data_IF_890751471786
#
_entry.id   IF_890751471786
#
_cell.length_a   1.000
_cell.length_b   1.000
_cell.length_c   1.000
_cell.angle_alpha   90.00
_cell.angle_beta   90.00
_cell.angle_gamma   90.00
#
_symmetry.space_group_name_H-M   'P 1'
#
loop_
_entity.id
_entity.type
_entity.pdbx_description
1 polymer ?
#
# COMPACT_ATOMS: atom_id res chain seq x y z
N UNK A 1 37.40 11.49 37.21
CA UNK A 1 36.67 10.59 36.46
C UNK A 1 37.46 10.59 35.19
N UNK A 2 37.74 9.26 34.72
CA UNK A 2 38.61 8.73 33.34
C UNK A 2 36.86 8.33 32.95
N UNK A 3 36.36 8.74 31.69
CA UNK A 3 35.34 8.35 30.98
C UNK A 3 35.56 7.54 30.21
N UNK A 4 35.52 6.20 30.49
CA UNK A 4 35.36 4.85 29.68
C UNK A 4 34.81 5.45 28.39
N UNK A 5 36.30 4.69 26.87
CA UNK A 5 35.84 5.11 26.08
C UNK A 5 34.53 4.12 25.37
N UNK A 6 33.83 4.64 24.31
CA UNK A 6 32.73 3.98 23.77
C UNK A 6 32.79 2.40 23.72
N UNK A 7 32.06 1.85 23.44
CA UNK A 7 32.03 0.08 23.12
C UNK A 7 32.50 0.23 21.93
N UNK A 8 33.97 -0.88 21.46
CA UNK A 8 34.02 -1.52 20.23
C UNK A 8 32.74 -2.29 19.47
N UNK A 9 32.71 -2.03 18.48
CA UNK A 9 31.97 -2.85 17.36
C UNK A 9 31.83 -4.55 17.83
N UNK A 10 32.95 -5.04 18.00
CA UNK A 10 33.51 -6.30 18.39
C UNK A 10 32.62 -6.67 19.39
N UNK A 11 32.81 -5.58 20.62
CA UNK A 11 31.52 -5.62 21.93
C UNK A 11 30.76 -5.88 21.90
N UNK A 12 30.29 -4.63 20.97
CA UNK A 12 28.55 -4.61 20.84
C UNK A 12 28.01 -5.86 20.09
N UNK A 13 28.89 -6.61 19.02
CA UNK A 13 28.80 -7.62 18.38
C UNK A 13 28.39 -8.59 19.30
N UNK A 14 29.80 -9.49 20.75
CA UNK A 14 29.16 -10.32 21.37
C UNK A 14 28.53 -10.01 21.95
N UNK A 15 27.93 -8.46 23.04
CA UNK A 15 26.82 -8.27 23.55
C UNK A 15 25.83 -8.75 23.13
N UNK A 16 25.38 -8.44 21.67
CA UNK A 16 24.21 -9.06 21.40
C UNK A 16 24.16 -10.67 21.48
N UNK A 17 25.19 -11.12 20.82
CA UNK A 17 25.50 -12.84 20.75
C UNK A 17 25.08 -13.27 22.65
N UNK A 18 25.51 -12.48 23.25
CA UNK A 18 25.08 -12.91 24.56
C UNK A 18 23.51 -13.07 24.87
N UNK A 19 22.40 -12.00 24.13
CA UNK A 19 21.21 -12.00 24.33
C UNK A 19 20.96 -12.95 23.29
N UNK A 20 20.84 -12.99 22.26
CA UNK A 20 19.85 -14.36 21.68
C UNK A 20 20.71 -15.26 20.70
N UNK A 21 21.69 -15.84 22.67
CA UNK A 21 22.32 -17.26 22.21
C UNK A 21 21.95 -18.51 21.80
N UNK A 22 20.11 -18.29 22.22
CA UNK A 22 19.61 -19.39 21.80
C UNK A 22 19.16 -19.59 20.95
N UNK A 23 19.67 -18.81 20.19
CA UNK A 23 18.86 -19.13 18.35
C UNK A 23 20.26 -19.64 17.95
N UNK A 24 21.24 -19.13 18.01
CA UNK A 24 22.59 -19.85 17.75
C UNK A 24 23.18 -21.27 17.60
N UNK A 25 22.74 -21.84 16.55
CA UNK A 25 23.23 -23.40 16.18
C UNK A 25 24.24 -23.98 16.10
N UNK A 26 25.26 -23.56 15.74
CA UNK A 26 26.54 -23.28 15.55
C UNK A 26 27.87 -22.48 15.99
N UNK A 27 28.82 -22.60 16.48
CA UNK A 27 29.91 -21.62 16.83
C UNK A 27 31.50 -22.24 16.01
N UNK A 28 31.10 -23.00 15.54
CA UNK A 28 32.50 -24.01 14.80
C UNK A 28 33.58 -22.87 14.20
N UNK A 29 32.83 -21.85 13.17
CA UNK A 29 33.73 -20.68 12.37
C UNK A 29 33.97 -19.26 13.27
N UNK A 30 34.07 -19.45 14.27
CA UNK A 30 34.07 -18.30 15.28
C UNK A 30 35.76 -18.57 15.88
N UNK A 31 36.98 -17.21 16.24
CA UNK A 31 37.69 -17.59 16.61
C UNK A 31 37.72 -18.01 18.03
N UNK A 32 39.27 -18.29 18.03
CA UNK A 32 39.14 -19.27 19.94
C UNK A 32 39.26 -17.71 20.62
N UNK A 33 39.63 -16.80 20.81
CA UNK A 33 39.51 -15.39 21.66
C UNK A 33 38.72 -14.95 21.63
N UNK A 34 37.74 -14.70 20.49
CA UNK A 34 36.26 -14.34 20.40
C UNK A 34 35.55 -15.08 21.44
N UNK A 35 35.41 -16.78 21.28
CA UNK A 35 34.46 -17.56 22.02
C UNK A 35 34.88 -17.66 23.44
N UNK A 36 36.11 -17.28 23.51
CA UNK A 36 36.53 -17.48 25.22
C UNK A 36 35.69 -15.95 25.93
N UNK A 37 35.88 -14.87 25.11
CA UNK A 37 35.26 -13.67 25.91
C UNK A 37 33.81 -13.57 25.43
N UNK A 38 33.31 -14.41 24.69
CA UNK A 38 31.29 -14.38 24.75
C UNK A 38 31.47 -15.63 25.65
N UNK A 39 32.12 -16.38 26.02
CA UNK A 39 31.99 -17.39 26.77
C UNK A 39 31.82 -17.08 28.54
N UNK A 40 33.03 -16.00 28.46
CA UNK A 40 32.90 -15.22 29.76
C UNK A 40 31.84 -14.54 30.09
N UNK A 41 31.74 -13.81 28.94
CA UNK A 41 30.10 -13.11 29.21
C UNK A 41 28.93 -13.52 29.34
N UNK A 42 28.92 -14.78 28.76
CA UNK A 42 27.86 -15.34 28.62
C UNK A 42 27.70 -16.21 30.48
N UNK A 43 29.13 -16.40 31.29
CA UNK A 43 29.12 -16.47 32.73
C UNK A 43 28.58 -15.66 33.80
N UNK A 44 29.47 -14.37 33.49
CA UNK A 44 28.70 -13.20 33.78
C UNK A 44 27.31 -12.46 33.89
N UNK A 45 26.85 -13.24 33.09
CA UNK A 45 25.16 -12.77 32.16
C UNK A 45 24.38 -14.14 33.24
N UNK A 46 24.86 -14.78 33.73
CA UNK A 46 24.10 -15.43 34.35
C UNK A 46 23.31 -16.94 33.12
N UNK A 47 23.92 -16.96 32.20
CA UNK A 47 23.24 -17.59 31.20
C UNK A 47 23.83 -18.72 30.43
N UNK A 48 24.45 -19.39 31.00
CA UNK A 48 25.10 -20.56 30.83
C UNK A 48 23.76 -22.10 31.07
N UNK A 49 23.40 -22.58 29.83
CA UNK A 49 22.32 -23.49 30.52
C UNK A 49 23.41 -24.91 29.39
N UNK A 50 22.39 -25.91 29.81
CA UNK A 50 23.13 -27.65 29.20
C UNK A 50 23.47 -26.97 27.56
N UNK A 51 22.07 -26.42 27.02
CA UNK A 51 22.18 -26.51 25.22
C UNK A 51 23.46 -25.25 24.56
N UNK A 52 23.49 -24.41 25.94
CA UNK A 52 24.65 -23.55 25.72
C UNK A 52 26.06 -23.65 25.26
N UNK A 53 26.34 -25.16 26.72
CA UNK A 53 27.87 -25.53 27.31
C UNK A 53 27.72 -26.80 25.97
N UNK A 54 26.73 -27.16 25.48
CA UNK A 54 26.78 -28.22 24.68
C UNK A 54 27.79 -27.49 23.15
N UNK A 55 26.78 -26.45 23.16
CA UNK A 55 27.07 -25.17 21.42
C UNK A 55 28.99 -24.81 21.63
N UNK A 56 28.90 -24.55 22.94
CA UNK A 56 30.89 -24.18 22.89
C UNK A 56 31.38 -25.37 22.98
N UNK A 57 31.34 -26.87 23.58
CA UNK A 57 32.14 -27.52 23.95
C UNK A 57 31.98 -28.62 21.95
N UNK A 58 30.92 -28.04 21.36
CA UNK A 58 31.02 -28.83 20.35
C UNK A 58 32.06 -28.14 19.09
N UNK A 59 32.30 -27.01 19.49
CA UNK A 59 33.60 -26.51 18.71
C UNK A 59 34.88 -27.16 18.56
N UNK A 60 35.08 -27.75 19.49
CA UNK A 60 36.41 -28.97 19.78
C UNK A 60 37.50 -27.51 19.89
N UNK A 61 37.59 -26.70 21.02
CA UNK A 61 38.63 -25.46 21.05
C UNK A 61 39.35 -26.00 22.15
N UNK A 62 40.33 -26.02 21.98
CA UNK A 62 41.05 -26.63 23.29
C UNK A 62 41.03 -25.79 24.84
N UNK A 63 40.98 -24.31 24.40
CA UNK A 63 41.05 -23.13 25.53
C UNK A 63 39.87 -23.26 25.75
N UNK A 64 38.81 -23.57 24.92
CA UNK A 64 37.24 -23.62 25.35
C UNK A 64 37.26 -25.07 26.73
N UNK A 65 37.38 -26.03 26.20
CA UNK A 65 37.31 -27.19 26.58
C UNK A 65 38.02 -27.08 28.29
N UNK A 66 39.32 -26.46 28.09
CA UNK A 66 40.41 -26.42 29.20
C UNK A 66 39.90 -25.48 30.38
N UNK A 67 39.09 -24.41 29.80
CA UNK A 67 38.49 -23.30 30.55
C UNK A 67 37.07 -23.80 30.90
N UNK A 68 36.56 -24.75 30.69
CA UNK A 68 35.14 -25.67 31.00
C UNK A 68 35.37 -26.53 31.70
N UNK A 69 36.66 -26.94 31.90
CA UNK A 69 37.21 -27.99 33.03
C UNK A 69 37.99 -27.16 34.51
N UNK A 70 38.71 -26.27 34.19
CA UNK A 70 39.34 -25.17 35.19
C UNK A 70 38.34 -24.73 35.87
N UNK A 71 37.12 -24.44 35.31
CA UNK A 71 35.58 -24.06 36.48
C UNK A 71 35.05 -24.97 36.80
N UNK A 72 35.00 -26.44 36.81
CA UNK A 72 34.27 -27.43 37.33
C UNK A 72 33.21 -27.77 36.87
N UNK A 73 33.19 -27.30 35.50
CA UNK A 73 31.70 -27.15 35.25
C UNK A 73 31.19 -28.50 34.72
N UNK A 74 29.95 -29.27 35.63
CA UNK A 74 29.81 -30.91 35.24
C UNK A 74 28.92 -30.93 33.94
N UNK A 75 29.22 -31.67 32.70
CA UNK A 75 27.95 -31.72 31.94
C UNK A 75 27.20 -33.52 32.24
N UNK A 76 25.70 -33.31 32.31
CA UNK A 76 25.24 -34.09 32.54
C UNK A 76 24.24 -35.02 31.10
N UNK A 77 25.58 -36.05 30.97
CA UNK A 77 24.64 -36.55 29.72
C UNK A 77 23.07 -37.26 29.88
N UNK A 78 22.05 -36.47 29.19
CA UNK A 78 20.72 -37.34 29.16
C UNK A 78 20.85 -37.42 28.02
N UNK A 79 20.29 -38.82 27.35
CA UNK A 79 20.25 -39.74 26.43
C UNK A 79 18.00 -38.84 25.88
N UNK A 80 18.13 -38.36 24.84
CA UNK A 80 16.88 -38.11 24.73
C UNK A 80 16.50 -38.56 23.45
N UNK A 81 15.85 -39.81 23.18
CA UNK A 81 15.07 -40.80 22.14
C UNK A 81 13.81 -39.45 21.43
N UNK A 82 13.87 -39.68 20.25
CA UNK A 82 13.07 -38.66 19.19
C UNK A 82 11.32 -39.50 19.60
N UNK A 83 10.92 -38.28 20.17
CA UNK A 83 8.92 -38.86 20.11
C UNK A 83 8.79 -38.01 18.93
N UNK A 84 8.05 -38.52 17.60
CA UNK A 84 7.43 -38.43 16.63
C UNK A 84 6.16 -38.28 17.61
N UNK A 85 4.98 -36.86 17.32
CA UNK A 85 3.79 -36.77 17.05
C UNK A 85 3.06 -35.69 17.30
N UNK A 86 2.61 -34.81 16.66
CA UNK A 86 1.31 -33.98 17.12
C UNK A 86 1.37 -32.78 17.98
N UNK A 87 1.52 -31.51 17.43
CA UNK A 87 1.10 -30.48 17.34
C UNK A 87 1.16 -29.03 17.09
N UNK A 88 0.90 -29.18 15.86
CA UNK A 88 0.92 -27.84 15.63
C UNK A 88 0.02 -27.26 16.21
N UNK A 89 0.91 -25.86 17.37
CA UNK A 89 0.64 -25.34 17.78
C UNK A 89 0.42 -23.74 16.99
N UNK A 90 -0.81 -23.92 16.35
CA UNK A 90 -1.57 -22.14 16.12
C UNK A 90 -0.71 -21.14 16.54
N UNK A 91 0.01 -21.20 16.61
CA UNK A 91 0.53 -19.40 16.93
C UNK A 91 -0.62 -18.61 16.23
N UNK A 92 -1.65 -18.42 16.75
CA UNK A 92 -2.60 -17.39 16.47
C UNK A 92 -2.19 -15.98 16.69
N UNK A 93 -1.62 -15.79 15.28
CA UNK A 93 -1.29 -14.58 15.10
C UNK A 93 -2.50 -13.81 14.82
N UNK A 94 -2.63 -12.17 15.37
CA UNK A 94 -3.43 -11.56 15.04
C UNK A 94 -3.16 -11.22 13.40
N UNK A 95 -4.31 -11.93 12.45
CA UNK A 95 -5.00 -11.37 11.60
C UNK A 95 -5.16 -9.93 12.03
N UNK A 96 -4.75 -8.65 11.28
CA UNK A 96 -4.93 -7.56 11.47
C UNK A 96 -6.28 -8.12 11.84
N UNK A 97 -7.01 -6.98 12.50
CA UNK A 97 -8.21 -7.15 13.26
C UNK A 97 -8.82 -6.05 12.74
N UNK A 98 -10.06 -6.51 11.26
CA UNK A 98 -10.41 -5.36 10.29
C UNK A 98 -11.51 -5.01 10.72
N UNK A 99 -11.60 -4.15 11.28
CA UNK A 99 -13.14 -3.53 12.00
C UNK A 99 -13.42 -2.93 10.60
N UNK A 100 -14.81 -3.83 10.61
CA UNK A 100 -15.41 -3.48 9.01
C UNK A 100 -16.12 -2.52 9.50
N UNK A 101 -16.40 -1.85 10.68
CA UNK A 101 -17.44 -0.53 10.48
C UNK A 101 -16.42 0.25 9.98
N UNK A 102 -15.14 0.60 10.06
CA UNK A 102 -14.28 1.69 9.60
C UNK A 102 -13.83 1.72 8.02
N UNK A 103 -14.66 0.80 7.13
CA UNK A 103 -14.21 0.35 5.63
C UNK A 103 -15.62 1.14 4.95
N UNK A 104 -15.52 1.71 4.08
CA UNK A 104 -16.12 1.36 2.61
C UNK A 104 -15.94 1.21 1.67
N UNK A 105 -16.87 0.58 1.02
CA UNK A 105 -16.53 0.23 -0.68
C UNK A 105 -17.13 1.14 -1.52
N UNK A 106 -16.43 1.81 -2.24
CA UNK A 106 -16.75 2.59 -3.27
C UNK A 106 -16.97 2.06 -4.66
N UNK A 107 -17.92 1.97 -5.40
CA UNK A 107 -18.46 1.31 -6.49
C UNK A 107 -18.73 1.97 -7.65
N UNK A 108 -18.44 2.39 -8.56
CA UNK A 108 -18.68 3.00 -9.63
C UNK A 108 -19.51 2.22 -10.64
N UNK A 109 -20.66 2.45 -10.73
CA UNK A 109 -21.74 1.75 -11.31
C UNK A 109 -21.85 2.10 -12.62
N UNK A 110 -21.06 1.48 -13.91
CA UNK A 110 -21.27 1.50 -15.53
C UNK A 110 -22.36 1.12 -16.09
N UNK A 111 -22.28 -0.28 -15.66
CA UNK A 111 -23.43 -1.06 -16.57
C UNK A 111 -24.60 -0.94 -15.23
N UNK A 112 -25.65 -1.30 -15.78
CA UNK A 112 -27.20 -1.39 -14.81
C UNK A 112 -26.91 -3.07 -14.18
N UNK A 113 -26.67 -3.87 -14.76
CA UNK A 113 -26.88 -5.30 -14.13
C UNK A 113 -25.63 -5.58 -13.37
N UNK A 114 -25.77 -5.20 -11.77
CA UNK A 114 -24.32 -5.82 -11.05
C UNK A 114 -24.54 -7.08 -10.29
N UNK A 115 -25.62 -7.76 -10.99
CA UNK A 115 -25.94 -9.25 -10.54
C UNK A 115 -24.54 -10.12 -10.14
N UNK A 116 -24.16 -10.51 -11.28
CA UNK A 116 -22.82 -11.08 -11.48
C UNK A 116 -21.55 -10.83 -10.19
N UNK A 117 -21.73 -9.67 -10.63
CA UNK A 117 -20.06 -8.50 -10.02
C UNK A 117 -20.27 -8.80 -8.61
N UNK A 118 -21.65 -8.47 -8.11
CA UNK A 118 -22.20 -8.63 -6.44
C UNK A 118 -21.85 -9.73 -5.81
N UNK A 119 -22.76 -10.67 -6.56
CA UNK A 119 -22.63 -11.88 -5.85
C UNK A 119 -21.24 -12.96 -6.28
N UNK A 120 -20.55 -12.40 -7.05
CA UNK A 120 -18.54 -12.69 -7.24
C UNK A 120 -18.42 -12.60 -6.11
N UNK A 121 -18.68 -11.09 -5.62
CA UNK A 121 -17.85 -10.20 -4.58
C UNK A 121 -18.25 -10.27 -2.77
N UNK A 122 -19.42 -11.30 -3.01
CA UNK A 122 -20.23 -11.84 -2.03
C UNK A 122 -19.59 -12.43 -0.56
N UNK A 123 -18.64 -12.96 -0.64
CA UNK A 123 -18.13 -13.54 0.53
C UNK A 123 -16.91 -12.03 1.18
N UNK A 124 -17.03 -11.30 0.86
CA UNK A 124 -15.92 -10.21 0.63
C UNK A 124 -17.21 -9.06 1.07
N UNK A 125 -18.13 -8.60 0.20
CA UNK A 125 -18.67 -7.53 0.10
C UNK A 125 -19.86 -7.17 1.33
N UNK A 126 -20.37 -8.15 1.62
CA UNK A 126 -21.49 -8.67 2.46
C UNK A 126 -21.23 -8.25 4.42
N UNK A 127 -19.58 -8.49 4.42
CA UNK A 127 -19.29 -7.72 5.29
C UNK A 127 -19.08 -5.83 5.90
N UNK A 128 -19.09 -5.95 4.75
CA UNK A 128 -18.89 -3.44 4.57
C UNK A 128 -19.70 -3.18 4.06
N UNK A 129 -19.55 -1.96 4.53
CA UNK A 129 -20.45 -0.99 4.05
C UNK A 129 -20.53 -0.64 2.50
N UNK A 130 -21.68 -0.45 1.38
CA UNK A 130 -20.90 -0.47 -0.56
C UNK A 130 -21.45 1.24 -0.30
N UNK A 131 -21.10 2.17 -0.96
CA UNK A 131 -21.17 3.08 -1.52
C UNK A 131 -21.09 2.75 -3.32
N UNK A 132 -22.86 2.57 -3.66
CA UNK A 132 -22.90 2.81 -4.89
C UNK A 132 -22.96 4.03 -5.87
N UNK A 133 -22.63 4.23 -6.69
CA UNK A 133 -23.00 5.25 -7.59
C UNK A 133 -23.22 4.93 -8.88
N UNK A 134 -24.55 5.49 -9.34
CA UNK A 134 -25.04 4.76 -10.73
C UNK A 134 -24.81 5.93 -11.06
N UNK A 135 -23.79 6.00 -12.77
CA UNK A 135 -23.09 6.87 -13.23
C UNK A 135 -24.74 7.72 -13.75
N UNK A 136 -24.40 9.23 -14.03
CA UNK A 136 -25.92 9.84 -14.07
C UNK A 136 -26.33 9.63 -16.03
N UNK A 137 -24.76 9.52 -16.56
CA UNK A 137 -25.14 8.42 -18.40
C UNK A 137 -26.50 7.20 -18.39
N UNK A 138 -26.55 6.67 -16.93
CA UNK A 138 -26.92 5.67 -17.01
C UNK A 138 -28.24 6.00 -16.77
N UNK A 139 -29.48 4.93 -17.91
CA UNK A 139 -31.09 5.39 -17.63
C UNK A 139 -31.40 4.44 -16.85
N UNK A 140 -31.01 2.91 -17.23
CA UNK A 140 -31.88 1.60 -16.43
C UNK A 140 -31.43 1.66 -15.20
N UNK A 141 -32.57 1.39 -14.58
CA UNK A 141 -32.04 1.32 -13.33
C UNK A 141 -30.98 -0.11 -12.82
N UNK A 142 -30.26 0.34 -11.61
CA UNK A 142 -29.11 -0.88 -11.18
C UNK A 142 -30.11 -2.05 -10.80
N UNK A 143 -29.36 -3.46 -11.12
CA UNK A 143 -30.04 -4.73 -10.75
C UNK A 143 -28.99 -4.76 -9.60
N UNK A 144 -29.31 -4.88 -8.43
CA UNK A 144 -28.41 -5.21 -7.36
C UNK A 144 -29.09 -6.33 -6.72
N UNK A 145 -28.32 -7.53 -6.38
CA UNK A 145 -28.99 -8.65 -5.68
C UNK A 145 -29.02 -8.74 -3.96
N UNK A 146 -29.80 -9.23 -3.45
CA UNK A 146 -29.86 -8.70 -1.68
C UNK A 146 -28.84 -9.51 -1.25
N UNK A 147 -29.09 -8.67 0.09
CA UNK A 147 -28.03 -9.53 1.17
C UNK A 147 -26.55 -8.46 1.05
N UNK A 148 -26.92 -7.11 0.78
CA UNK A 148 -25.77 -6.35 0.88
C UNK A 148 -26.59 -5.19 1.98
N UNK A 149 -25.35 -4.51 2.80
CA UNK A 149 -25.70 -3.05 2.98
C UNK A 149 -24.68 -1.57 2.30
N UNK A 150 -25.85 -1.25 1.43
CA UNK A 150 -25.60 -0.31 0.53
C UNK A 150 -26.29 0.82 0.28
N UNK A 151 -25.50 2.08 -0.03
CA UNK A 151 -26.36 3.10 -0.40
C UNK A 151 -26.32 3.36 -1.59
N UNK A 152 -27.33 3.44 -2.56
CA UNK A 152 -27.18 3.62 -3.70
C UNK A 152 -27.27 5.46 -3.69
N UNK A 153 -26.69 6.07 -4.88
CA UNK A 153 -26.31 7.42 -5.08
C UNK A 153 -26.74 7.38 -6.42
N UNK A 154 -27.41 7.87 -7.39
CA UNK A 154 -28.00 8.60 -8.23
C UNK A 154 -27.45 10.17 -9.00
N UNK A 155 -27.84 10.66 -10.30
CA UNK A 155 -27.74 11.73 -10.47
C UNK A 155 -28.51 13.04 -9.73
N UNK A 156 -28.99 12.82 -9.37
CA UNK A 156 -30.39 13.43 -8.49
C UNK A 156 -29.49 13.83 -7.10
N UNK A 157 -28.95 12.96 -6.22
CA UNK A 157 -28.40 12.93 -5.30
C UNK A 157 -26.88 13.26 -4.96
N UNK A 158 -26.51 13.35 -6.42
CA UNK A 158 -24.98 14.13 -6.74
C UNK A 158 -25.48 15.81 -6.90
N UNK A 159 -26.40 16.18 -7.38
CA UNK A 159 -27.03 17.29 -7.67
C UNK A 159 -27.41 18.07 -6.51
N UNK A 160 -28.32 17.00 -5.57
CA UNK A 160 -28.26 17.61 -4.71
C UNK A 160 -27.06 17.76 -3.47
N UNK A 161 -26.40 16.89 -3.08
CA UNK A 161 -24.98 16.98 -2.33
C UNK A 161 -23.61 18.52 -2.81
N UNK A 162 -23.55 18.11 -4.94
CA UNK A 162 -22.96 19.12 -4.82
C UNK A 162 -23.53 20.40 -5.13
N UNK A 163 -24.56 20.64 -6.01
CA UNK A 163 -25.22 21.84 -6.31
C UNK A 163 -24.98 21.72 -8.05
N UNK A 164 -26.17 21.96 -8.66
CA UNK A 164 -26.30 22.30 -10.34
C UNK A 164 -24.85 23.12 -11.00
N UNK A 165 -24.72 23.80 -10.41
CA UNK A 165 -23.75 24.76 -10.24
C UNK A 165 -22.31 24.39 -10.48
N UNK A 166 -21.74 23.13 -9.69
CA UNK A 166 -20.55 22.50 -9.64
C UNK A 166 -19.86 22.24 -11.68
N UNK A 167 -18.47 23.17 -11.54
CA UNK A 167 -17.66 22.59 -12.83
C UNK A 167 -17.51 20.89 -12.85
N UNK A 168 -17.63 20.48 -11.50
CA UNK A 168 -16.74 19.12 -11.60
C UNK A 168 -17.70 18.04 -12.16
N UNK A 169 -17.47 17.15 -12.97
CA UNK A 169 -18.58 15.94 -13.91
C UNK A 169 -18.15 14.36 -13.59
N UNK A 170 -19.13 14.64 -12.23
CA UNK A 170 -19.02 13.06 -11.62
C UNK A 170 -19.69 12.08 -12.56
N UNK A 171 -18.81 11.84 -14.10
CA UNK A 171 -19.56 10.58 -15.22
C UNK A 171 -18.92 9.97 -15.41
N UNK A 172 -18.93 8.43 -15.69
CA UNK A 172 -18.19 7.24 -16.44
C UNK A 172 -17.59 6.78 -14.97
N UNK A 173 -16.06 6.22 -15.28
CA UNK A 173 -14.99 6.58 -13.79
C UNK A 173 -14.81 7.24 -12.74
N UNK A 174 -15.09 8.66 -13.29
CA UNK A 174 -15.20 9.90 -12.26
C UNK A 174 -16.21 10.04 -10.94
N UNK A 175 -17.44 9.27 -11.67
CA UNK A 175 -18.68 9.21 -10.48
C UNK A 175 -17.89 8.73 -8.99
N UNK A 176 -16.80 7.41 -8.94
CA UNK A 176 -16.14 7.16 -7.89
C UNK A 176 -16.12 8.11 -7.24
N UNK A 177 -15.23 9.60 -7.46
CA UNK A 177 -14.97 10.67 -7.07
C UNK A 177 -16.10 11.34 -5.72
N UNK A 178 -17.27 11.34 -6.33
CA UNK A 178 -18.21 11.34 -5.55
C UNK A 178 -19.03 10.52 -4.47
N UNK A 179 -18.45 9.09 -4.76
CA UNK A 179 -18.21 8.04 -3.28
C UNK A 179 -17.36 8.44 -2.20
N UNK A 180 -15.89 8.67 -2.98
CA UNK A 180 -15.05 9.34 -2.11
C UNK A 180 -14.97 10.26 -1.29
N UNK A 181 -16.37 11.47 -1.74
CA UNK A 181 -16.57 12.69 -1.10
C UNK A 181 -17.39 12.24 0.18
N UNK A 182 -18.63 11.22 -0.03
CA UNK A 182 -19.36 10.81 0.41
C UNK A 182 -19.09 10.25 1.73
N UNK A 183 -18.44 9.36 1.31
CA UNK A 183 -17.92 8.13 2.70
C UNK A 183 -17.49 8.85 4.06
N UNK A 184 -17.67 8.14 5.22
CA UNK A 184 -17.47 8.93 6.52
C UNK A 184 -16.27 7.78 6.93
N UNK A 185 -15.95 6.85 6.43
CA UNK A 185 -14.99 6.10 6.85
C UNK A 185 -13.77 6.11 6.99
N UNK A 186 -13.10 5.45 7.95
CA UNK A 186 -11.42 5.69 7.71
C UNK A 186 -10.89 5.38 6.85
N UNK A 187 -10.90 4.05 6.22
CA UNK A 187 -10.64 3.71 4.62
C UNK A 187 -11.64 3.75 3.76
N UNK A 188 -11.50 4.31 2.65
CA UNK A 188 -11.91 3.67 1.34
C UNK A 188 -11.43 2.79 0.36
N UNK A 189 -12.33 2.30 0.22
CA UNK A 189 -11.68 0.78 -0.82
C UNK A 189 -12.48 0.91 -2.07
N UNK A 190 -11.92 1.46 -3.28
CA UNK A 190 -12.21 1.49 -4.71
C UNK A 190 -12.39 0.51 -5.78
N UNK A 191 -13.11 -0.28 -5.82
CA UNK A 191 -13.21 -1.52 -7.19
C UNK A 191 -14.79 -0.84 -7.68
N UNK A 192 -14.48 -1.46 -8.97
CA UNK A 192 -15.19 -1.59 -9.92
C UNK A 192 -16.49 -2.17 -10.54
N UNK A 193 -17.45 -2.58 -11.23
CA UNK A 193 -18.38 -3.20 -11.13
C UNK A 193 -17.58 -4.36 -12.19
N UNK A 194 -16.44 -3.86 -13.03
CA UNK A 194 -15.94 -4.74 -14.15
C UNK A 194 -14.63 -5.88 -13.77
N UNK A 195 -14.71 -5.89 -12.41
CA UNK A 195 -13.79 -6.91 -11.79
C UNK A 195 -14.01 -7.81 -10.52
N UNK A 196 -13.36 -8.64 -10.69
CA UNK A 196 -13.90 -9.82 -9.84
C UNK A 196 -12.72 -10.20 -8.83
N UNK A 197 -13.35 -10.48 -7.50
CA UNK A 197 -11.92 -11.21 -6.98
C UNK A 197 -10.69 -12.32 -7.39
N UNK A 198 -9.85 -11.48 -7.56
CA UNK A 198 -8.65 -12.55 -7.82
C UNK A 198 -8.65 -14.06 -7.07
N UNK A 199 -7.85 -14.82 -7.42
CA UNK A 199 -6.86 -16.25 -6.64
C UNK A 199 -5.67 -15.76 -6.49
N UNK A 200 -5.09 -16.35 -5.22
CA UNK A 200 -3.79 -16.53 -5.37
C UNK A 200 -3.09 -17.70 -5.67
N UNK A 201 -1.62 -18.11 -5.60
CA UNK A 201 -0.93 -18.98 -5.82
C UNK A 201 -1.67 -20.25 -5.96
N UNK A 202 -2.52 -20.28 -4.80
CA UNK A 202 -2.67 -21.79 -4.08
C UNK A 202 -4.19 -21.93 -4.96
N UNK A 203 -4.87 -21.06 -5.32
CA UNK A 203 -6.23 -20.96 -5.92
C UNK A 203 -7.12 -20.73 -5.02
N UNK A 204 -6.94 -19.85 -3.62
CA UNK A 204 -7.65 -19.28 -2.78
C UNK A 204 -8.03 -17.84 -2.99
N UNK A 205 -9.08 -17.53 -2.73
CA UNK A 205 -10.13 -16.01 -2.98
C UNK A 205 -9.04 -15.18 -2.38
N UNK A 206 -8.44 -14.12 -3.05
CA UNK A 206 -7.96 -12.68 -2.42
C UNK A 206 -8.64 -12.01 -1.80
N UNK A 207 -8.83 -12.08 -0.59
CA UNK A 207 -9.90 -10.79 0.60
C UNK A 207 -9.07 -9.76 0.16
N UNK A 208 -8.96 -8.81 -1.25
CA UNK A 208 -8.42 -7.21 -1.66
C UNK A 208 -8.91 -6.64 -0.07
N UNK A 209 -9.80 -6.65 0.11
CA UNK A 209 -10.09 -5.47 1.48
C UNK A 209 -9.20 -5.74 2.64
N UNK A 210 -9.79 -6.72 2.68
CA UNK A 210 -8.21 -7.02 3.86
C UNK A 210 -6.69 -7.13 3.63
N UNK A 211 -6.40 -6.91 2.83
CA UNK A 211 -5.09 -7.13 2.14
C UNK A 211 -4.78 -5.45 2.18
N UNK A 212 -5.60 -4.78 1.42
CA UNK A 212 -5.51 -3.47 1.06
C UNK A 212 -5.36 -2.64 2.78
N UNK A 213 -6.52 -3.03 3.62
CA UNK A 213 -6.76 -2.65 5.28
C UNK A 213 -5.51 -2.76 6.14
N UNK A 214 -4.76 -4.07 5.49
CA UNK A 214 -3.62 -4.32 6.24
C UNK A 214 -2.38 -3.87 6.03
N UNK A 215 -2.48 -3.35 4.57
CA UNK A 215 -1.34 -2.23 3.92
C UNK A 215 -1.42 -0.84 4.48
N UNK A 216 -2.58 -0.43 4.58
CA UNK A 216 -2.73 1.23 5.46
C UNK A 216 -2.90 1.23 6.59
N UNK A 217 -2.58 -0.02 7.81
CA UNK A 217 -2.53 -0.10 8.97
C UNK A 217 -1.04 -0.61 9.37
N UNK A 218 -0.19 -0.81 8.33
CA UNK A 218 1.22 -1.02 8.78
C UNK A 218 1.89 0.10 8.34
N UNK A 219 3.31 0.28 8.84
CA UNK A 219 4.07 1.91 8.64
C UNK A 219 4.45 1.63 6.93
N UNK A 220 4.76 2.33 6.23
CA UNK A 220 5.27 2.85 5.30
C UNK A 220 7.05 3.09 5.16
N UNK A 221 8.12 2.57 4.67
CA UNK A 221 9.41 2.95 4.86
C UNK A 221 10.20 3.72 3.19
N UNK A 222 9.55 4.88 3.05
CA UNK A 222 10.22 6.08 2.20
C UNK A 222 10.67 6.14 1.61
N UNK A 223 12.27 6.26 2.65
CA UNK A 223 12.98 7.24 3.06
C UNK A 223 14.17 6.39 3.08
N UNK A 224 14.23 5.09 2.72
CA UNK A 224 15.44 4.07 2.84
C UNK A 224 14.52 3.28 2.21
N UNK A 225 15.11 2.57 0.75
CA UNK A 225 14.52 1.59 0.14
C UNK A 225 15.29 -0.06 0.53
N UNK A 226 13.88 -0.23 1.26
CA UNK A 226 14.42 -1.91 1.78
C UNK A 226 14.40 -2.75 0.05
N UNK A 227 15.61 -3.56 0.20
CA UNK A 227 15.63 -4.21 -0.67
C UNK A 227 14.79 -5.71 -0.72
N UNK A 228 14.86 -6.26 0.23
CA UNK A 228 13.83 -7.24 0.92
C UNK A 228 12.23 -6.93 1.26
N UNK A 229 11.63 -6.12 0.04
CA UNK A 229 9.95 -5.86 0.00
C UNK A 229 9.76 -5.12 1.50
N UNK A 230 8.04 -5.00 1.39
CA UNK A 230 7.97 -4.53 2.62
C UNK A 230 8.13 -5.26 3.98
N UNK A 231 8.88 -4.74 5.11
CA UNK A 231 9.29 -5.32 6.65
C UNK A 231 8.13 -5.35 7.13
N UNK A 232 7.03 -4.86 6.64
CA UNK A 232 5.79 -4.93 7.64
C UNK A 232 4.68 -6.72 7.31
N UNK A 233 5.37 -6.85 6.45
CA UNK A 233 4.46 -8.28 5.90
C UNK A 233 5.95 -9.51 6.26
N UNK A 234 4.58 -10.76 6.57
CA UNK A 234 5.19 -11.57 7.47
C UNK A 234 6.02 -12.25 6.55
N UNK A 235 7.31 -13.05 6.68
CA UNK A 235 8.48 -13.62 5.96
C UNK A 235 9.55 -12.58 5.13
N UNK A 236 9.24 -10.92 5.29
CA UNK A 236 10.26 -10.14 5.02
C UNK A 236 10.74 -9.36 6.80
N UNK A 237 11.77 -8.44 6.73
CA UNK A 237 12.50 -7.63 7.73
C UNK A 237 12.79 -6.62 6.86
N UNK A 238 13.54 -5.58 7.65
CA UNK A 238 14.95 -5.25 7.04
C UNK A 238 16.08 -5.72 7.18
N UNK A 239 16.49 -5.30 5.71
CA UNK A 239 18.00 -5.83 5.69
C UNK A 239 18.98 -5.08 6.13
N UNK A 240 20.18 -6.12 5.98
CA UNK A 240 21.46 -5.32 6.11
C UNK A 240 21.57 -3.63 6.09
N UNK A 241 22.17 -3.07 6.57
CA UNK A 241 22.07 -1.86 6.07
C UNK A 241 21.34 -0.63 6.08
N UNK A 242 20.38 -1.17 6.59
CA UNK A 242 18.69 -0.30 6.90
C UNK A 242 18.90 0.55 7.54
N UNK A 243 18.73 1.95 8.12
CA UNK A 243 19.35 2.59 9.58
C UNK A 243 17.88 2.55 9.95
N UNK A 244 18.63 2.07 11.80
CA UNK A 244 17.45 1.38 12.77
C UNK A 244 16.67 2.54 13.17
N UNK A 245 17.15 3.94 13.01
CA UNK A 245 16.24 4.77 13.28
C UNK A 245 14.93 5.54 11.94
N UNK A 246 15.08 4.57 11.18
CA UNK A 246 14.09 4.52 9.90
C UNK A 246 13.54 3.64 10.20
N UNK A 247 13.26 2.58 11.03
CA UNK A 247 12.76 1.25 10.57
C UNK A 247 11.18 1.48 11.55
N UNK A 248 10.96 2.49 12.24
CA UNK A 248 9.60 2.55 12.69
C UNK A 248 8.66 3.19 11.29
N UNK A 249 9.39 3.76 10.29
CA UNK A 249 8.85 4.15 8.88
C UNK A 249 7.40 5.22 9.39
N UNK A 250 7.17 5.44 8.37
CA UNK A 250 5.43 6.42 8.40
C UNK A 250 4.14 5.77 8.23
N UNK A 251 3.28 6.86 8.51
CA UNK A 251 1.88 6.15 8.38
C UNK A 251 1.77 5.82 6.46
N UNK A 252 1.37 4.95 6.62
CA UNK A 252 0.66 4.61 5.59
C UNK A 252 -0.57 5.38 4.56
N UNK A 253 -0.87 6.32 3.87
CA UNK A 253 -1.95 7.03 3.53
C UNK A 253 -2.61 6.40 2.26
N UNK A 254 -1.99 5.76 1.33
CA UNK A 254 -2.82 4.70 0.23
C UNK A 254 -1.93 3.74 0.05
N UNK A 255 -2.78 2.39 -0.62
CA UNK A 255 -2.27 0.92 -0.53
C UNK A 255 -2.70 1.05 -2.56
N UNK A 256 -2.22 0.93 -3.35
CA UNK A 256 -2.37 0.72 -4.69
C UNK A 256 -2.32 -0.67 -4.73
N UNK A 257 -3.24 -1.52 -5.31
CA UNK A 257 -3.38 -3.30 -5.93
C UNK A 257 -3.46 -3.09 -7.22
N UNK A 258 -2.62 -4.23 -7.70
CA UNK A 258 -2.41 -4.80 -9.02
C UNK A 258 -3.30 -5.80 -9.22
N UNK A 259 -3.06 -5.90 -11.13
CA UNK A 259 -4.37 -6.11 -11.77
C UNK A 259 -3.91 -7.66 -12.18
N UNK A 260 -5.22 -8.90 -12.31
CA UNK A 260 -4.67 -9.94 -13.00
C UNK A 260 -5.35 -10.04 -14.13
N UNK A 261 -5.05 -11.26 -15.28
CA UNK A 261 -5.91 -10.77 -16.52
C UNK A 261 -5.49 -9.66 -17.42
N UNK A 262 -5.69 -8.57 -17.08
CA UNK A 262 -5.49 -7.42 -17.89
C UNK A 262 -4.99 -6.37 -16.71
N UNK A 263 -3.58 -6.05 -17.25
CA UNK A 263 -3.02 -4.86 -16.48
C UNK A 263 -3.44 -3.70 -16.93
N UNK A 264 -2.90 -2.68 -16.19
CA UNK A 264 -3.07 -1.10 -16.23
C UNK A 264 -1.95 -0.62 -17.01
N UNK A 265 -2.64 -1.25 -18.22
CA UNK A 265 -1.42 -0.86 -19.21
C UNK A 265 -2.56 0.30 -20.13
N UNK A 266 -0.78 1.38 -20.22
CA UNK A 266 -1.81 2.02 -21.97
C UNK A 266 -2.32 2.11 -22.89
N UNK A 267 -3.58 2.62 -23.16
CA UNK A 267 -4.08 2.17 -24.64
C UNK A 267 -3.07 1.65 -25.59
N UNK A 268 -2.36 2.72 -26.02
CA UNK A 268 -1.15 2.05 -27.12
C UNK A 268 -0.60 0.72 -26.70
N UNK A 269 -0.17 0.94 -25.86
CA UNK A 269 0.81 -0.57 -25.31
C UNK A 269 -0.21 -2.13 -25.48
N UNK A 270 -1.55 -1.96 -24.75
CA UNK A 270 -2.71 -2.31 -25.21
C UNK A 270 -3.31 -2.70 -26.31
N UNK A 271 -3.23 -2.08 -27.18
CA UNK A 271 -3.49 -1.71 -28.74
C UNK A 271 -2.35 -2.67 -29.42
N UNK A 272 -1.02 -2.41 -29.03
CA UNK A 272 0.17 -3.38 -30.08
C UNK A 272 -0.32 -4.93 -29.17
N UNK A 273 -0.55 -4.80 -27.83
CA UNK A 273 -0.39 -6.17 -27.14
C UNK A 273 -2.15 -6.72 -26.56
N UNK A 274 -2.88 -6.71 -27.43
CA UNK A 274 -4.19 -6.74 -27.30
C UNK A 274 -4.58 -8.53 -26.46
N UNK A 275 -3.86 -9.96 -26.71
CA UNK A 275 -3.96 -11.06 -26.01
C UNK A 275 -2.76 -11.09 -25.17
N UNK A 276 -1.79 -9.65 -24.72
CA UNK A 276 -0.94 -9.92 -23.08
C UNK A 276 -1.94 -9.87 -22.11
N UNK A 277 -1.76 -11.09 -21.41
CA UNK A 277 -2.52 -11.32 -20.31
C UNK A 277 -1.49 -11.06 -18.81
N UNK A 278 -1.98 -10.66 -17.97
CA UNK A 278 -0.98 -10.23 -16.35
C UNK A 278 -1.87 -12.06 -15.91
N UNK A 279 -0.87 -12.93 -15.88
CA UNK A 279 -1.18 -14.54 -15.19
C UNK A 279 -0.04 -14.50 -13.44
N UNK A 280 0.62 -13.31 -13.78
CA UNK A 280 1.64 -13.81 -12.22
C UNK A 280 1.42 -13.03 -11.28
N UNK A 281 1.30 -13.49 -10.26
CA UNK A 281 0.70 -13.16 -8.99
C UNK A 281 2.23 -13.13 -8.30
N UNK A 282 2.18 -11.83 -8.15
CA UNK A 282 3.10 -11.84 -6.75
C UNK A 282 3.06 -11.69 -5.46
N UNK A 283 3.58 -12.42 -4.70
CA UNK A 283 3.07 -12.21 -3.14
C UNK A 283 3.96 -11.31 -2.65
N UNK A 284 4.00 -9.92 -2.89
CA UNK A 284 4.69 -8.74 -2.43
C UNK A 284 4.16 -7.50 -2.12
N UNK A 285 4.09 -6.83 -1.44
CA UNK A 285 4.19 -5.34 -0.95
C UNK A 285 5.16 -4.46 -1.29
N UNK A 286 5.16 -3.37 -1.75
CA UNK A 286 6.91 -2.46 -2.07
C UNK A 286 6.05 -1.02 -1.02
N UNK A 287 6.77 -0.26 -0.21
CA UNK A 287 6.63 1.54 0.02
C UNK A 287 7.33 1.97 -1.53
N UNK A 288 6.60 2.85 -1.92
CA UNK A 288 7.19 3.43 -3.09
C UNK A 288 8.10 4.74 -2.52
N UNK A 289 9.04 4.47 -2.75
CA UNK A 289 10.24 5.56 -2.07
C UNK A 289 9.64 7.15 -2.38
N UNK A 290 10.40 7.71 -0.95
CA UNK A 290 10.31 9.37 -1.20
C UNK A 290 10.62 10.07 -2.50
N UNK A 291 10.30 10.48 -3.36
CA UNK A 291 11.04 11.83 -4.50
C UNK A 291 10.47 10.99 -5.75
N UNK A 292 10.31 9.32 -5.53
CA UNK A 292 9.34 8.81 -6.61
C UNK A 292 8.30 9.25 -6.51
N UNK A 293 7.62 9.58 -7.67
CA UNK A 293 6.39 9.65 -9.18
C UNK A 293 5.66 8.17 -8.56
N UNK A 294 4.75 7.92 -9.19
CA UNK A 294 4.02 7.01 -9.19
C UNK A 294 2.55 6.84 -10.03
N UNK A 295 2.62 6.09 -11.16
CA UNK A 295 1.11 6.00 -11.98
C UNK A 295 -0.14 5.31 -10.56
N UNK A 296 -0.97 5.88 -10.71
CA UNK A 296 -2.30 5.19 -10.14
C UNK A 296 -3.65 4.90 -10.29
N UNK A 297 -3.97 3.77 -10.23
CA UNK A 297 -5.33 3.66 -11.45
C UNK A 297 -6.39 3.98 -9.64
N UNK A 298 -6.98 4.74 -10.78
CA UNK A 298 -8.72 4.91 -10.08
C UNK A 298 -9.21 3.62 -9.46
N UNK A 299 -8.99 2.78 -9.29
CA UNK A 299 -9.38 0.72 -9.29
C UNK A 299 -8.65 0.38 -8.67
N UNK A 300 -8.65 -0.46 -7.38
CA UNK A 300 -7.94 -1.58 -6.57
C UNK A 300 -6.92 -0.58 -6.11
N UNK A 301 -8.01 0.55 -5.51
CA UNK A 301 -7.14 1.14 -4.65
C UNK A 301 -7.79 1.19 -2.89
N UNK A 302 -6.86 1.89 -2.11
CA UNK A 302 -7.55 2.11 -0.63
C UNK A 302 -6.76 2.59 0.12
N UNK A 303 -7.23 4.01 0.57
CA UNK A 303 -6.79 5.11 1.24
C UNK A 303 -7.38 5.25 2.91
N UNK A 304 -6.84 5.80 4.08
CA UNK A 304 -6.54 6.72 4.66
C UNK A 304 -7.50 8.38 4.61
N UNK A 305 -9.15 8.08 4.63
CA UNK A 305 -9.61 9.27 4.31
C UNK A 305 -9.20 10.63 5.00
N UNK A 306 -9.07 10.03 6.42
CA UNK A 306 -8.53 11.49 6.77
C UNK A 306 -7.21 12.02 6.75
N UNK A 307 -6.43 11.27 6.22
CA UNK A 307 -5.09 11.32 6.25
C UNK A 307 -5.04 12.01 4.28
N UNK A 308 -5.92 11.40 3.49
CA UNK A 308 -4.89 12.09 1.93
C UNK A 308 -6.57 12.56 1.00
N UNK A 309 -7.60 11.96 1.93
CA UNK A 309 -8.93 11.87 0.90
C UNK A 309 -9.32 13.03 0.30
N UNK A 310 -8.72 14.50 0.46
CA UNK A 310 -8.70 15.79 -0.26
C UNK A 310 -7.68 15.55 -1.46
N UNK A 311 -6.38 14.91 -1.60
CA UNK A 311 -5.82 15.17 -2.39
C UNK A 311 -6.44 13.68 -3.87
N UNK A 312 -7.52 13.01 -3.15
CA UNK A 312 -8.19 11.87 -4.10
C UNK A 312 -9.06 12.72 -4.77
N UNK A 313 -8.96 13.15 -6.16
CA UNK A 313 -10.36 13.64 -6.35
C UNK A 313 -9.93 14.23 -8.09
N UNK A 314 -11.20 14.35 -8.71
CA UNK A 314 -10.95 14.81 -10.04
C UNK A 314 -10.19 15.77 -10.20
N UNK A 315 -9.47 16.08 -11.73
CA UNK A 315 -9.00 17.41 -11.96
C UNK A 315 -8.77 17.10 -13.50
N UNK A 316 -7.68 16.60 -13.69
CA UNK A 316 -6.96 16.69 -15.12
C UNK A 316 -7.60 15.58 -16.20
N UNK A 317 -8.86 16.15 -16.78
CA UNK A 317 -9.88 15.48 -17.73
C UNK A 317 -10.17 16.32 -18.69
N UNK A 318 -9.66 14.84 -20.38
CA UNK A 318 -9.30 15.48 -21.39
C UNK A 318 -11.07 15.58 -22.04
N UNK A 319 -10.87 15.91 -23.47
CA UNK A 319 -12.28 16.15 -24.34
C UNK A 319 -12.78 14.78 -24.50
N UNK A 320 -13.67 14.56 -24.17
CA UNK A 320 -14.53 12.80 -24.51
C UNK A 320 -13.82 11.86 -23.84
N UNK A 321 -13.07 11.67 -22.53
CA UNK A 321 -12.58 10.77 -21.60
C UNK A 321 -13.35 10.88 -20.54
N UNK A 322 -13.29 9.91 -19.94
CA UNK A 322 -14.31 8.86 -18.44
C UNK A 322 -14.83 8.15 -18.69
N UNK A 323 -14.95 7.39 -20.17
CA UNK A 323 -16.37 5.97 -20.11
C UNK A 323 -15.38 4.68 -20.38
N UNK A 324 -14.29 4.85 -21.03
CA UNK A 324 -13.20 3.75 -21.64
C UNK A 324 -12.39 3.70 -19.90
N UNK A 325 -11.67 2.83 -19.71
CA UNK A 325 -10.79 3.00 -18.75
C UNK A 325 -9.35 3.46 -18.79
N UNK A 326 -8.76 3.40 -20.79
CA UNK A 326 -7.97 3.73 -20.37
C UNK A 326 -8.19 5.46 -21.27
N UNK A 327 -9.00 5.81 -20.98
CA UNK A 327 -9.60 7.05 -20.95
C UNK A 327 -9.45 8.06 -19.70
N UNK A 328 -8.28 7.48 -18.28
CA UNK A 328 -8.19 7.77 -17.25
C UNK A 328 -6.96 8.82 -16.77
N UNK A 329 -6.39 9.74 -17.75
CA UNK A 329 -4.99 10.73 -18.00
C UNK A 329 -5.45 11.17 -16.29
N UNK A 330 -6.64 11.47 -15.30
CA UNK A 330 -7.11 11.79 -14.51
C UNK A 330 -6.41 10.95 -13.45
N UNK A 331 -6.45 10.05 -13.66
CA UNK A 331 -6.07 8.84 -12.30
C UNK A 331 -4.52 8.87 -12.40
N UNK A 332 -3.80 8.84 -13.01
CA UNK A 332 -2.38 8.93 -13.14
C UNK A 332 -2.21 10.68 -12.63
N UNK A 333 -2.82 11.65 -13.09
CA UNK A 333 -2.59 12.98 -12.72
C UNK A 333 -2.60 13.12 -11.26
N UNK A 334 -3.55 12.56 -10.59
CA UNK A 334 -4.19 12.01 -9.57
C UNK A 334 -3.08 11.34 -8.47
N UNK A 335 -2.66 10.06 -9.33
CA UNK A 335 -1.63 9.54 -8.24
C UNK A 335 -0.35 10.32 -8.37
N UNK A 336 0.07 11.42 -9.07
CA UNK A 336 1.18 12.26 -8.85
C UNK A 336 1.11 13.09 -7.70
N UNK A 337 -0.33 13.79 -7.35
CA UNK A 337 -0.61 14.92 -6.65
C UNK A 337 -0.53 13.88 -5.16
N UNK A 338 -1.39 12.87 -5.06
CA UNK A 338 -1.06 12.20 -3.72
C UNK A 338 0.16 11.97 -3.54
N UNK A 339 1.09 11.63 -4.36
CA UNK A 339 2.43 11.37 -4.13
C UNK A 339 3.47 12.35 -3.63
N UNK A 340 3.34 13.54 -4.90
CA UNK A 340 3.79 14.81 -3.91
C UNK A 340 3.16 15.00 -2.32
N UNK A 341 2.37 15.11 -2.35
CA UNK A 341 1.11 15.50 -1.03
C UNK A 341 1.81 14.33 0.30
N UNK A 342 1.75 13.19 -0.25
CA UNK A 342 2.27 12.38 0.60
C UNK A 342 3.67 12.46 1.35
N UNK A 343 5.01 12.35 0.17
CA UNK A 343 6.13 12.97 0.84
C UNK A 343 6.14 14.15 1.36
N UNK A 344 5.60 15.10 1.35
CA UNK A 344 5.45 16.50 2.00
C UNK A 344 4.98 16.30 3.29
N UNK A 345 3.79 15.31 3.50
CA UNK A 345 3.11 15.23 5.04
C UNK A 345 3.59 14.08 5.42
N UNK A 346 5.01 13.33 5.16
CA UNK A 346 5.48 12.67 5.43
C UNK A 346 4.77 11.46 5.87
N UNK A 347 4.13 11.40 4.64
CA UNK A 347 2.88 10.16 4.44
C UNK A 347 3.42 9.33 3.79
N UNK A 348 3.33 7.47 3.63
CA UNK A 348 3.55 6.63 2.47
C UNK A 348 2.81 6.07 1.63
N UNK A 349 3.23 5.50 0.58
CA UNK A 349 1.91 4.58 -0.29
C UNK A 349 2.61 3.53 -0.64
N UNK A 350 2.10 2.43 -0.61
CA UNK A 350 1.95 0.89 -0.87
C UNK A 350 1.96 0.59 -1.96
N UNK A 351 2.55 -0.46 -2.64
CA UNK A 351 2.09 -0.66 -4.15
C UNK A 351 2.20 -2.56 -4.10
N UNK A 352 2.01 -2.95 -4.68
CA UNK A 352 1.46 -4.69 -4.82
C UNK A 352 0.18 -5.66 -4.53
N UNK A 353 0.60 -5.83 -3.31
CA UNK A 353 -0.54 -6.97 -3.20
C UNK A 353 -1.91 -5.12 -2.62
N UNK A 354 -3.29 -5.75 -2.62
CA UNK A 354 -3.94 -7.11 -3.18
C UNK A 354 -3.83 -6.99 -5.14
N UNK A 355 -4.40 -7.99 -5.40
CA UNK A 355 -4.60 -8.22 -6.87
C UNK A 355 -6.16 -8.94 -7.03
N UNK A 356 -6.84 -8.00 -7.63
CA UNK A 356 -8.10 -8.32 -8.58
C UNK A 356 -7.78 -8.57 -10.14
N UNK A 357 -9.22 -9.54 -10.50
CA UNK A 357 -9.44 -10.06 -11.87
C UNK A 357 -10.19 -9.21 -12.79
N UNK A 358 -9.50 -8.35 -13.44
CA UNK A 358 -10.39 -7.99 -14.59
C UNK A 358 -11.06 -8.35 -15.34
N UNK A 359 -12.16 -7.90 -15.71
CA UNK A 359 -13.33 -9.08 -17.03
C UNK A 359 -13.10 -8.06 -17.94
N UNK A 360 -13.50 -6.70 -18.63
CA UNK A 360 -13.78 -5.97 -19.41
C UNK A 360 -13.37 -6.15 -20.63
N UNK A 361 -13.44 -6.12 -21.54
CA UNK A 361 -12.92 -5.89 -22.90
C UNK A 361 -13.39 -4.16 -23.47
N UNK A 362 -12.88 -3.37 -23.70
CA UNK A 362 -12.84 -2.38 -24.26
C UNK A 362 -12.06 -2.07 -25.47
N UNK A 363 -12.43 -1.13 -26.62
CA UNK A 363 -11.73 -1.18 -27.69
C UNK A 363 -10.60 -0.32 -27.39
N UNK A 364 -9.34 -1.01 -27.25
CA UNK A 364 -8.22 0.15 -27.07
C UNK A 364 -7.63 0.91 -28.40
N UNK A 365 -8.30 0.88 -29.57
CA UNK A 365 -7.86 1.58 -30.44
C UNK A 365 -8.66 2.63 -30.66
N UNK A 366 -10.22 2.63 -30.05
CA UNK A 366 -10.97 3.86 -29.92
C UNK A 366 -10.04 4.45 -28.56
N UNK A 367 -9.66 3.57 -27.72
CA UNK A 367 -9.45 4.81 -26.31
C UNK A 367 -8.13 5.83 -27.00
N UNK A 368 -7.20 4.83 -27.51
CA UNK A 368 -6.04 5.36 -27.85
C UNK A 368 -6.22 6.88 -28.94
N UNK A 369 -7.34 6.82 -29.78
CA UNK A 369 -7.19 8.05 -30.24
C UNK A 369 -7.60 9.08 -29.27
N UNK A 370 -8.66 9.30 -28.55
CA UNK A 370 -8.55 9.47 -27.03
C UNK A 370 -7.38 10.05 -25.76
N UNK A 371 -6.66 8.97 -25.64
CA UNK A 371 -5.67 9.47 -24.45
C UNK A 371 -4.68 9.73 -25.28
N UNK A 372 -4.66 9.82 -27.01
CA UNK A 372 -3.36 10.68 -27.57
C UNK A 372 -2.68 11.99 -26.90
N UNK A 373 -3.88 12.70 -26.79
CA UNK A 373 -4.05 14.22 -26.24
C UNK A 373 -2.80 14.02 -24.73
N UNK A 374 -3.38 13.00 -23.62
CA UNK A 374 -3.43 12.91 -22.33
C UNK A 374 -1.39 12.33 -22.64
N UNK A 375 -1.16 11.58 -23.55
CA UNK A 375 0.15 10.75 -23.54
C UNK A 375 0.89 11.86 -23.68
N UNK A 376 0.70 13.45 -24.78
CA UNK A 376 1.41 13.93 -25.25
C UNK A 376 1.93 14.77 -24.43
N UNK A 377 0.84 15.48 -23.48
CA UNK A 377 0.51 16.42 -22.30
C UNK A 377 1.47 15.57 -20.95
N UNK A 378 1.54 14.54 -20.76
CA UNK A 378 2.81 13.85 -20.02
C UNK A 378 4.09 14.21 -20.10
N UNK A 379 4.06 14.89 -21.53
CA UNK A 379 6.18 15.20 -21.54
C UNK A 379 6.10 16.38 -20.37
N UNK A 380 5.08 17.31 -20.24
CA UNK A 380 5.23 18.30 -19.24
C UNK A 380 4.48 18.52 -17.90
N UNK A 381 3.76 17.24 -18.34
CA UNK A 381 3.54 16.72 -16.54
C UNK A 381 4.24 16.52 -15.40
N UNK A 382 4.70 15.48 -16.08
CA UNK A 382 5.58 14.45 -15.35
C UNK A 382 7.19 15.56 -15.08
N UNK A 383 7.96 16.05 -15.93
CA UNK A 383 9.01 17.13 -15.36
C UNK A 383 8.30 18.08 -14.15
N UNK A 384 7.41 18.66 -14.12
CA UNK A 384 7.01 19.12 -13.76
C UNK A 384 6.12 18.67 -12.13
N UNK A 385 5.95 18.04 -12.11
CA UNK A 385 5.37 17.34 -10.75
C UNK A 385 6.96 16.43 -10.01
N UNK A 386 8.01 16.15 -10.65
CA UNK A 386 9.27 15.85 -10.80
C UNK A 386 9.99 17.26 -9.74
N UNK A 387 9.83 18.61 -9.93
CA UNK A 387 10.18 19.68 -9.52
C UNK A 387 9.61 20.30 -9.04
N UNK A 388 8.58 19.66 -7.84
CA UNK A 388 7.23 20.39 -7.42
C UNK A 388 7.50 20.87 -6.21
N UNK A 389 7.50 21.46 -5.47
CA UNK A 389 7.94 21.90 -3.85
C UNK A 389 6.40 22.73 -3.18
N UNK A 390 6.17 21.55 -2.49
CA UNK A 390 5.45 22.48 -1.57
C UNK A 390 5.97 23.27 -0.43
N UNK A 391 5.59 24.63 -0.07
CA UNK A 391 5.62 25.42 1.26
C UNK A 391 5.71 24.83 2.49
N UNK A 392 6.03 25.12 3.38
CA UNK A 392 5.98 23.72 4.73
C UNK A 392 5.23 24.54 5.49
N UNK A 393 4.49 25.81 5.20
CA UNK A 393 2.96 26.21 5.54
C UNK A 393 2.07 25.64 5.05
N UNK A 394 2.18 24.76 4.13
CA UNK A 394 0.97 23.77 3.71
C UNK A 394 0.99 22.50 4.31
N UNK A 395 0.22 22.31 5.35
CA UNK A 395 0.34 21.19 6.80
C UNK A 395 -0.85 20.06 6.24
N UNK A 396 -1.98 20.20 5.42
CA UNK A 396 -3.05 19.28 5.46
C UNK A 396 -3.32 18.95 4.15
N UNK A 397 -3.35 18.11 3.31
CA UNK A 397 -3.96 17.18 2.39
C UNK A 397 -4.49 18.68 1.33
N UNK A 398 -5.61 19.18 2.02
CA UNK A 398 -6.46 21.00 0.99
C UNK A 398 -5.70 21.55 1.07
N UNK A 399 -4.66 22.04 2.15
CA UNK A 399 -3.59 23.27 1.74
C UNK A 399 -2.92 22.84 0.38
N UNK A 400 -1.97 21.33 0.81
CA UNK A 400 -1.26 21.25 -0.21
C UNK A 400 -2.05 21.27 -1.88
N UNK A 401 -3.39 20.56 -1.80
CA UNK A 401 -3.76 20.36 -2.94
C UNK A 401 -4.09 22.01 -3.56
N UNK A 402 -4.39 22.87 -2.54
CA UNK A 402 -4.47 24.24 -3.45
C UNK A 402 -3.12 24.74 -3.67
N UNK A 403 -2.23 24.53 -3.00
CA UNK A 403 -0.86 24.69 -3.54
C UNK A 403 -0.83 24.49 -4.90
N UNK A 404 -0.66 23.04 -5.31
CA UNK A 404 -0.41 22.32 -6.53
C UNK A 404 -1.39 22.89 -7.37
N UNK A 405 -2.96 23.75 -7.26
CA UNK A 405 -3.45 23.84 -7.91
C UNK A 405 -3.03 25.61 -8.16
N UNK A 406 -2.51 26.02 -7.54
CA UNK A 406 -2.08 27.27 -7.81
C UNK A 406 -0.63 27.53 -8.80
N UNK A 407 -0.01 26.00 -8.20
CA UNK A 407 1.16 26.02 -9.29
C UNK A 407 1.13 25.72 -10.39
N UNK A 408 0.33 24.48 -10.84
CA UNK A 408 -0.17 24.38 -11.96
C UNK A 408 -1.28 25.23 -12.58
N UNK A 409 -1.64 26.59 -12.27
CA UNK A 409 -2.39 27.80 -13.40
C UNK A 409 -1.55 28.41 -13.67
N UNK A 410 -0.37 28.58 -12.23
CA UNK A 410 1.31 29.37 -12.96
C UNK A 410 2.19 29.24 -13.74
N UNK A 411 1.92 27.76 -14.03
CA UNK A 411 2.66 27.02 -14.50
C UNK A 411 2.48 26.32 -16.21
N UNK A 412 1.74 25.34 -15.88
CA UNK A 412 1.30 24.05 -16.72
C UNK A 412 0.32 24.57 -17.19
N UNK A 413 -1.07 26.16 -16.41
CA UNK A 413 -1.35 26.66 -17.36
C UNK A 413 -1.31 27.51 -18.60
N UNK A 414 0.19 27.75 -19.07
CA UNK A 414 0.11 28.51 -20.02
C UNK A 414 0.62 27.72 -21.51
N UNK A 415 0.85 26.81 -20.93
CA UNK A 415 1.05 25.33 -21.81
C UNK A 415 0.21 24.73 -22.33
N UNK A 416 -1.02 24.41 -21.98
CA UNK A 416 -2.01 24.30 -22.13
C UNK A 416 -3.39 24.47 -21.45
N UNK A 417 -4.97 24.89 -22.19
CA UNK A 417 -5.67 25.50 -21.17
C UNK A 417 -6.40 24.45 -20.54
N UNK A 418 -5.78 23.05 -20.50
CA UNK A 418 -6.71 22.36 -19.92
C UNK A 418 -5.78 22.31 -18.76
N UNK A 419 -4.33 22.78 -18.27
CA UNK A 419 -4.09 22.47 -17.33
C UNK A 419 -4.44 23.81 -15.99
N UNK A 420 -5.36 25.15 -16.75
CA UNK A 420 -5.83 25.93 -15.99
C UNK A 420 -7.17 25.61 -15.97
N UNK A 421 -8.03 24.84 -16.29
CA UNK A 421 -9.22 23.87 -16.18
C UNK A 421 -8.91 23.15 -14.72
N UNK A 422 -7.97 22.12 -15.04
CA UNK A 422 -7.69 21.24 -13.97
C UNK A 422 -7.52 21.74 -12.80
N UNK A 423 -6.44 22.95 -12.70
CA UNK A 423 -6.31 23.97 -11.47
C UNK A 423 -7.33 24.57 -10.79
N UNK A 424 -8.44 24.75 -11.32
CA UNK A 424 -9.63 25.28 -11.32
C UNK A 424 -10.89 23.92 -10.48
N UNK A 425 -10.82 22.91 -10.82
CA UNK A 425 -11.33 21.98 -10.52
C UNK A 425 -10.61 21.74 -9.33
N UNK A 426 -9.94 21.41 -8.87
CA UNK A 426 -8.24 21.06 -8.09
C UNK A 426 -9.04 21.89 -6.64
N UNK A 427 -9.58 23.20 -6.78
CA UNK A 427 -10.02 24.37 -5.74
C UNK A 427 -11.02 24.14 -5.63
N UNK A 428 -12.35 24.16 -6.99
CA UNK A 428 -13.40 23.24 -6.04
C UNK A 428 -13.26 22.19 -5.74
N UNK A 429 -13.13 21.06 -5.49
CA UNK A 429 -12.89 19.73 -5.28
C UNK A 429 -12.51 20.13 -3.40
N UNK A 430 -11.72 20.86 -3.33
CA UNK A 430 -10.74 21.35 -2.14
C UNK A 430 -12.30 21.68 -1.20
N UNK A 431 -13.34 22.61 -1.98
CA UNK A 431 -14.11 23.73 -1.21
C UNK A 431 -15.30 22.41 -1.14
N UNK A 432 -15.45 21.85 -1.98
CA UNK A 432 -16.80 20.51 -2.02
C UNK A 432 -16.39 19.75 -0.64
N UNK A 433 -15.09 18.74 -0.56
CA UNK A 433 -14.75 18.57 0.31
C UNK A 433 -15.08 18.50 1.53
N UNK A 434 -14.64 19.85 1.90
CA UNK A 434 -14.65 20.36 3.12
C UNK A 434 -16.23 21.02 3.51
N UNK A 435 -16.89 21.38 2.75
CA UNK A 435 -18.44 21.48 3.02
C UNK A 435 -18.81 20.24 2.92
N UNK A 436 -18.69 19.05 2.45
CA UNK A 436 -19.39 17.90 2.80
C UNK A 436 -19.02 17.47 3.84
N UNK A 437 -17.63 17.57 4.60
CA UNK A 437 -17.09 16.65 5.41
C UNK A 437 -17.66 17.27 6.63
N UNK A 438 -18.08 18.84 6.66
CA UNK A 438 -18.39 19.29 7.61
C UNK A 438 -19.97 19.58 7.72
N UNK A 439 -20.87 19.00 6.76
CA UNK A 439 -22.26 18.71 6.79
C UNK A 439 -21.79 17.04 7.67
#
# INVERSE_FOLDING_TARGET
MRTKPPPSLLSLTIDSAVLNLSDISDLSSIPDHILLDLFLRILRAGKLTEKVLRLFIATGKDEVISFVEALNIQHVLTPVLPTIQGVLKNSKMSQAVINDNEVDIVIAALHSDLTTFMNEWRPIFSRFHLIIIQDPDLREELQIPEGFRADVYTKDDIERVVGSSSSIRFSGYSCRYFGFLISRKKYVVCIDDDCVPAKDIAGSLVDAVAQHVSNLQTPATPFFFNTLYDPFRKGADFVRGYPFSLREGVNCAVSCGLWLNMADLDAPTQALKPRQKNLRYVDAVLTVPARALLPMSGINIAFNREAIGPAIGPALRLTGEGKLRWETAEDIWCGMCVKVICDHLGLGVKTGLPYIWRTERGDAVQSLKKEWEGVKLMEDVVPFFQSLKLPQSATTAEDCMVEIAKTVKEQLGKVHPVFSQAAETMVEWVKLWKTVASA
#
